data_IF_820869555076
#
_entry.id   IF_820869555076
#
_cell.length_a   1.000
_cell.length_b   1.000
_cell.length_c   1.000
_cell.angle_alpha   90.00
_cell.angle_beta   90.00
_cell.angle_gamma   90.00
#
_symmetry.space_group_name_H-M   'P 1'
#
loop_
_entity.id
_entity.type
_entity.pdbx_description
1 polymer ?
#
# COMPACT_ATOMS: atom_id res chain seq x y z
N UNK A 1 -17.60 4.75 -24.39
CA UNK A 1 -18.19 3.56 -23.61
C UNK A 1 -17.19 3.98 -22.53
N UNK A 2 -17.32 4.79 -21.26
CA UNK A 2 -16.61 4.30 -20.48
C UNK A 2 -16.44 3.05 -20.14
N UNK A 3 -15.33 2.31 -19.84
CA UNK A 3 -15.16 1.24 -19.49
C UNK A 3 -14.87 1.25 -18.09
N UNK A 4 -16.07 1.60 -16.93
CA UNK A 4 -15.39 1.70 -15.96
C UNK A 4 -15.03 0.19 -15.17
N UNK A 5 -13.65 -0.02 -15.13
CA UNK A 5 -12.89 -0.99 -14.59
C UNK A 5 -13.37 -0.70 -13.17
N UNK A 6 -14.10 -2.17 -12.60
CA UNK A 6 -13.98 -2.11 -11.23
C UNK A 6 -13.04 -1.87 -10.16
N UNK A 7 -12.59 -0.87 -9.17
CA UNK A 7 -11.57 -0.91 -8.69
C UNK A 7 -11.98 -0.62 -7.51
N UNK A 8 -11.01 -1.67 -6.45
CA UNK A 8 -11.40 -1.71 -4.91
C UNK A 8 -10.06 -0.85 -4.56
N UNK A 9 -10.57 -0.03 -3.12
CA UNK A 9 -9.72 0.55 -2.23
C UNK A 9 -9.84 0.36 -1.23
N UNK A 10 -8.29 0.00 -0.67
CA UNK A 10 -8.22 -1.07 0.10
C UNK A 10 -7.25 0.06 1.10
N UNK A 11 -7.76 0.32 2.46
CA UNK A 11 -7.00 0.99 3.82
C UNK A 11 -7.24 0.47 4.75
N UNK A 12 -6.20 -0.08 5.59
CA UNK A 12 -5.51 -0.70 6.37
C UNK A 12 -5.41 0.11 7.58
N UNK A 13 -6.28 -0.39 8.50
CA UNK A 13 -5.88 0.85 9.77
C UNK A 13 -6.16 -0.11 11.30
N UNK A 14 -5.58 0.40 12.02
CA UNK A 14 -5.68 0.34 13.60
C UNK A 14 -5.32 1.90 14.14
N UNK A 15 -6.49 2.11 14.97
CA UNK A 15 -6.36 2.97 15.72
C UNK A 15 -5.93 4.44 15.27
N UNK A 16 -6.93 5.26 14.00
CA UNK A 16 -6.28 5.90 12.74
C UNK A 16 -7.44 6.96 13.00
N UNK A 17 -8.15 7.38 14.15
CA UNK A 17 -9.37 8.15 14.56
C UNK A 17 -9.28 9.44 13.77
N UNK A 18 -7.95 10.11 13.70
CA UNK A 18 -7.57 11.23 12.98
C UNK A 18 -7.46 11.42 11.64
N UNK A 19 -7.06 10.07 11.12
CA UNK A 19 -6.60 10.16 9.64
C UNK A 19 -7.82 9.19 8.93
N UNK A 20 -8.48 8.10 9.23
CA UNK A 20 -9.43 7.71 8.69
C UNK A 20 -10.51 8.41 7.66
N UNK A 21 -11.23 9.46 8.92
CA UNK A 21 -12.09 10.31 7.79
C UNK A 21 -12.03 11.49 7.08
N UNK A 22 -10.59 11.85 7.18
CA UNK A 22 -10.19 12.99 5.79
C UNK A 22 -9.91 11.80 4.67
N UNK A 23 -9.05 10.98 5.11
CA UNK A 23 -8.36 9.79 3.88
C UNK A 23 -9.39 9.23 3.00
N UNK A 24 -10.68 8.49 3.74
CA UNK A 24 -11.90 8.18 3.12
C UNK A 24 -12.73 9.57 1.95
N UNK A 25 -12.88 10.55 2.84
CA UNK A 25 -13.85 11.25 2.14
C UNK A 25 -13.06 12.00 0.85
N UNK A 26 -11.77 11.96 1.03
CA UNK A 26 -10.43 12.66 -0.31
C UNK A 26 -10.81 11.38 -1.47
N UNK A 27 -10.77 10.11 -0.93
CA UNK A 27 -10.85 8.54 -1.60
C UNK A 27 -12.60 8.95 -2.82
N UNK A 28 -12.89 8.94 -1.91
CA UNK A 28 -14.64 9.09 -2.46
C UNK A 28 -14.65 10.44 -3.45
N UNK A 29 -14.10 10.97 -3.17
CA UNK A 29 -14.32 12.76 -4.14
C UNK A 29 -13.46 12.49 -5.16
N UNK A 30 -12.32 11.70 -5.27
CA UNK A 30 -11.51 11.22 -6.55
C UNK A 30 -11.90 9.94 -7.09
N UNK A 31 -12.33 9.27 -6.67
CA UNK A 31 -12.68 8.25 -6.70
C UNK A 31 -14.49 7.39 -6.27
N UNK A 32 -15.48 8.16 -7.16
CA UNK A 32 -16.49 7.85 -5.97
C UNK A 32 -17.35 6.37 -6.14
N UNK A 33 -16.52 6.28 -7.52
CA UNK A 33 -17.76 4.57 -8.14
C UNK A 33 -16.57 3.55 -7.22
N UNK A 34 -15.31 3.47 -6.76
CA UNK A 34 -14.89 2.56 -6.27
C UNK A 34 -14.91 1.48 -5.33
N UNK A 35 -14.81 0.18 -4.84
CA UNK A 35 -14.94 -0.40 -3.67
C UNK A 35 -14.46 0.12 -2.82
N UNK A 36 -14.99 0.89 -1.83
CA UNK A 36 -14.34 1.20 -0.68
C UNK A 36 -14.16 0.30 0.87
N UNK A 37 -13.19 -0.12 0.74
CA UNK A 37 -13.01 -1.31 1.72
C UNK A 37 -11.90 -0.86 2.88
N UNK A 38 -12.00 -0.73 4.15
CA UNK A 38 -11.69 -0.56 5.25
C UNK A 38 -10.87 -1.67 5.99
N UNK A 39 -9.93 -1.91 6.09
CA UNK A 39 -9.50 -3.19 6.86
C UNK A 39 -9.12 -2.91 8.41
N UNK A 40 -9.79 -3.20 9.44
CA UNK A 40 -9.85 -2.88 10.50
C UNK A 40 -8.35 -4.13 11.35
N UNK A 41 -7.58 -3.55 12.28
CA UNK A 41 -6.87 -4.05 13.01
C UNK A 41 -7.39 -4.35 14.12
N UNK A 42 -8.68 -4.47 14.80
CA UNK A 42 -9.30 -4.09 16.19
C UNK A 42 -9.04 -3.14 16.98
N UNK A 43 -9.17 -2.02 16.23
CA UNK A 43 -9.44 -0.55 16.97
C UNK A 43 -9.75 -0.14 17.89
N UNK A 44 -9.12 0.10 19.09
CA UNK A 44 -9.93 0.62 20.55
C UNK A 44 -10.63 2.06 20.30
N UNK A 45 -10.47 2.83 19.38
CA UNK A 45 -10.76 3.88 19.19
C UNK A 45 -12.02 4.23 18.47
N UNK A 46 -11.98 5.32 17.66
CA UNK A 46 -13.47 6.00 16.84
C UNK A 46 -13.19 5.26 15.35
N UNK A 47 -11.75 4.62 15.06
CA UNK A 47 -12.07 4.37 13.91
C UNK A 47 -12.80 3.84 12.69
N UNK A 48 -13.81 2.48 13.42
CA UNK A 48 -14.52 1.57 12.98
C UNK A 48 -15.61 2.59 12.73
N UNK A 49 -15.85 3.31 13.77
CA UNK A 49 -17.33 4.12 13.56
C UNK A 49 -16.83 5.25 12.63
N UNK A 50 -16.38 6.24 12.15
CA UNK A 50 -15.85 7.32 11.18
C UNK A 50 -15.51 6.28 9.98
N UNK A 51 -15.04 4.98 9.90
CA UNK A 51 -15.27 4.46 8.56
C UNK A 51 -16.69 3.88 8.40
N UNK A 52 -17.66 3.62 8.78
CA UNK A 52 -18.59 3.34 8.50
C UNK A 52 -19.58 4.54 8.25
N UNK A 53 -19.22 5.97 9.25
CA UNK A 53 -20.12 6.88 8.70
C UNK A 53 -19.68 7.67 7.26
N UNK A 54 -18.47 7.03 7.19
CA UNK A 54 -17.86 7.29 5.64
C UNK A 54 -18.52 6.72 4.80
N UNK A 55 -19.30 5.56 5.13
CA UNK A 55 -19.86 4.95 3.67
C UNK A 55 -18.63 4.04 3.71
N UNK A 56 -17.75 3.07 3.83
CA UNK A 56 -16.55 2.39 3.89
C UNK A 56 -17.25 0.95 4.06
N UNK A 57 -16.96 -0.26 3.43
CA UNK A 57 -17.52 -1.42 4.09
C UNK A 57 -16.19 -1.96 4.49
N UNK A 58 -16.46 -1.69 6.05
CA UNK A 58 -15.55 -2.54 7.26
C UNK A 58 -15.62 -3.99 7.63
N UNK A 59 -14.59 -4.59 7.17
CA UNK A 59 -13.66 -5.75 7.77
C UNK A 59 -12.89 -5.85 8.66
N UNK A 60 -13.50 -6.44 9.78
CA UNK A 60 -12.79 -6.65 10.62
C UNK A 60 -11.42 -7.66 10.62
N UNK A 61 -10.51 -7.29 10.61
CA UNK A 61 -8.79 -8.03 10.96
C UNK A 61 -9.40 -9.55 12.07
N UNK A 62 -9.21 -10.81 11.63
CA UNK A 62 -9.22 -12.30 12.23
C UNK A 62 -7.26 -11.87 12.82
N UNK A 63 -6.41 -12.25 11.59
CA UNK A 63 -5.18 -12.46 12.30
C UNK A 63 -4.25 -10.83 12.66
N UNK A 64 -3.31 -10.19 12.51
CA UNK A 64 -2.33 -9.24 13.33
C UNK A 64 -1.79 -8.93 12.06
N UNK A 65 -1.53 -7.16 12.01
CA UNK A 65 -0.69 -6.73 11.27
C UNK A 65 -1.07 -6.56 9.95
N UNK A 66 -0.15 -5.66 9.09
CA UNK A 66 -0.69 -4.83 8.08
C UNK A 66 -0.40 -5.86 6.62
N UNK A 67 -0.07 -6.84 6.64
CA UNK A 67 0.25 -7.80 5.65
C UNK A 67 -0.97 -8.79 5.67
N UNK A 68 -1.61 -9.35 7.11
CA UNK A 68 -2.67 -10.18 7.11
C UNK A 68 -4.23 -8.99 7.15
N UNK A 69 -4.07 -8.09 6.70
CA UNK A 69 -5.23 -6.45 6.54
C UNK A 69 -5.21 -6.84 5.13
N UNK A 70 -3.58 -6.95 4.06
CA UNK A 70 -3.98 -6.76 3.08
C UNK A 70 -4.49 -8.06 2.33
N UNK A 71 -4.02 -9.29 2.90
CA UNK A 71 -4.66 -10.16 2.43
C UNK A 71 -6.21 -10.82 2.80
N UNK A 72 -6.54 -10.07 3.96
CA UNK A 72 -7.67 -10.43 4.04
C UNK A 72 -8.42 -9.63 2.74
N UNK A 73 -8.07 -8.38 2.55
CA UNK A 73 -9.18 -7.85 1.47
C UNK A 73 -8.87 -8.21 -0.09
N UNK A 74 -7.76 -8.70 -0.46
CA UNK A 74 -7.27 -9.65 -1.47
C UNK A 74 -8.41 -10.96 -1.68
N UNK A 75 -8.82 -11.77 -0.38
CA UNK A 75 -9.34 -13.09 -0.15
C UNK A 75 -10.87 -12.09 -0.51
N UNK A 76 -11.14 -11.80 0.59
CA UNK A 76 -13.03 -10.89 0.02
C UNK A 76 -12.95 -10.15 -1.25
N UNK A 77 -11.91 -9.81 -2.35
CA UNK A 77 -12.42 -9.25 -3.26
C UNK A 77 -13.19 -10.26 -4.36
N UNK A 78 -14.25 -9.25 -4.83
CA UNK A 78 -15.11 -10.13 -6.07
C UNK A 78 -14.38 -9.99 -7.25
N UNK A 79 -14.14 -11.56 -7.93
CA UNK A 79 -13.61 -11.75 -9.26
C UNK A 79 -13.77 -10.33 -10.27
N UNK A 80 -14.86 -9.84 -10.51
CA UNK A 80 -15.27 -8.86 -11.29
C UNK A 80 -13.93 -7.45 -10.88
N UNK A 81 -13.61 -7.30 -10.00
CA UNK A 81 -12.19 -6.68 -9.46
C UNK A 81 -11.59 -6.53 -10.41
N UNK A 82 -10.78 -5.33 -11.36
CA UNK A 82 -9.43 -5.40 -11.89
C UNK A 82 -8.44 -4.99 -11.68
N UNK A 83 -8.26 -4.34 -10.39
CA UNK A 83 -7.48 -3.11 -10.02
C UNK A 83 -7.41 -2.58 -8.92
N UNK A 84 -6.23 -3.27 -7.51
CA UNK A 84 -6.57 -3.05 -6.39
C UNK A 84 -6.13 -2.01 -5.80
N UNK A 85 -6.64 -0.49 -5.26
CA UNK A 85 -5.39 0.16 -4.63
C UNK A 85 -4.88 -0.11 -2.98
N UNK A 86 -3.83 -0.06 -2.75
CA UNK A 86 -3.72 -0.42 -1.11
C UNK A 86 -3.46 1.19 -0.65
N UNK A 87 -3.63 1.86 0.29
CA UNK A 87 -3.54 3.12 1.14
C UNK A 87 -3.48 3.01 2.86
N UNK A 88 -2.90 3.92 3.20
CA UNK A 88 -2.52 4.12 4.84
C UNK A 88 -3.48 5.13 5.14
N UNK A 89 -4.21 4.66 6.21
CA UNK A 89 -5.60 5.60 7.17
C UNK A 89 -4.97 6.36 7.40
N UNK A 90 -3.82 7.31 6.98
CA UNK A 90 -3.18 8.78 8.20
C UNK A 90 -3.29 9.94 7.22
N UNK A 91 -3.53 9.88 5.85
CA UNK A 91 -3.47 10.94 5.12
C UNK A 91 -2.60 11.60 4.45
N UNK A 92 -1.50 10.81 5.00
CA UNK A 92 -0.40 11.12 4.59
C UNK A 92 0.00 10.71 2.66
N UNK A 93 -0.95 9.78 2.04
CA UNK A 93 -1.09 9.67 0.71
C UNK A 93 -2.19 10.19 -0.13
N UNK A 94 -2.29 11.17 -0.77
CA UNK A 94 -2.93 12.25 -1.88
C UNK A 94 -3.85 10.96 -2.83
N UNK A 95 -5.46 10.68 -2.34
CA UNK A 95 -5.86 10.14 -3.38
C UNK A 95 -5.81 10.35 -4.97
N UNK A 96 -5.56 11.60 -5.15
CA UNK A 96 -5.55 12.30 -6.52
C UNK A 96 -4.75 11.70 -7.45
N UNK A 97 -3.17 11.03 -6.62
CA UNK A 97 -2.39 10.17 -8.00
C UNK A 97 -2.99 8.64 -8.23
N UNK A 98 -4.62 8.50 -7.64
CA UNK A 98 -4.80 6.80 -8.22
C UNK A 98 -5.42 7.11 -9.06
N UNK A 99 -6.54 7.75 -10.07
CA UNK A 99 -6.51 7.94 -11.30
C UNK A 99 -5.13 7.09 -12.63
N UNK A 100 -4.30 8.24 -11.94
CA UNK A 100 -3.23 8.21 -12.99
C UNK A 100 -2.03 6.62 -12.57
N UNK A 101 -2.37 5.74 -11.24
CA UNK A 101 -1.52 4.57 -11.31
C UNK A 101 -2.37 3.63 -11.85
N UNK A 102 -3.67 4.07 -12.33
CA UNK A 102 -4.74 3.29 -12.94
C UNK A 102 -4.57 3.37 -14.21
N UNK A 103 -4.33 3.81 -14.87
CA UNK A 103 -4.12 4.36 -16.25
C UNK A 103 -2.60 4.21 -16.72
N UNK A 104 -2.08 4.19 -16.03
CA UNK A 104 -0.44 3.24 -16.14
C UNK A 104 -0.64 1.80 -16.71
N UNK A 105 -1.26 1.11 -15.52
CA UNK A 105 -1.91 -0.26 -15.29
C UNK A 105 -2.51 -0.38 -16.75
N UNK A 106 -3.42 0.20 -16.68
CA UNK A 106 -4.18 -0.03 -18.35
C UNK A 106 -3.80 0.12 -19.52
N UNK A 107 -2.57 1.03 -19.89
CA UNK A 107 -1.80 1.42 -20.88
C UNK A 107 -0.73 0.16 -21.02
N UNK A 108 -0.03 -0.38 -19.72
CA UNK A 108 1.26 -1.07 -19.80
C UNK A 108 1.01 -2.34 -19.27
N UNK A 109 0.18 -3.51 -20.07
CA UNK A 109 -0.10 -5.12 -19.80
C UNK A 109 1.31 -5.56 -18.93
N UNK A 110 2.81 -5.21 -19.29
CA UNK A 110 3.61 -5.82 -18.42
C UNK A 110 3.53 -5.11 -17.11
N UNK A 111 2.95 -4.06 -16.34
CA UNK A 111 3.07 -3.28 -15.62
C UNK A 111 2.10 -4.10 -14.42
N UNK A 112 2.78 -4.80 -13.51
CA UNK A 112 1.73 -5.72 -12.51
C UNK A 112 1.71 -4.58 -11.27
N UNK A 113 2.13 -3.57 -11.17
CA UNK A 113 2.05 -2.84 -9.51
C UNK A 113 2.45 -1.20 -10.15
N UNK A 114 1.83 -0.44 -9.56
CA UNK A 114 2.59 1.38 -9.39
C UNK A 114 2.38 1.35 -8.12
N UNK A 115 3.41 2.09 -7.74
CA UNK A 115 4.25 2.58 -6.21
C UNK A 115 3.72 4.09 -6.69
N UNK A 116 2.94 5.04 -5.46
CA UNK A 116 3.18 6.41 -5.07
C UNK A 116 4.98 6.31 -4.64
N UNK A 117 6.13 6.82 -5.30
CA UNK A 117 7.22 7.23 -4.61
C UNK A 117 7.48 8.97 -3.83
N UNK A 118 7.38 8.59 -2.29
CA UNK A 118 7.31 9.76 -1.85
C UNK A 118 8.46 10.47 -2.03
N UNK A 119 10.11 10.04 -2.58
CA UNK A 119 11.09 11.04 -2.09
C UNK A 119 11.29 11.91 -3.60
N UNK A 120 10.73 11.52 -4.85
CA UNK A 120 10.66 12.45 -5.79
C UNK A 120 9.69 13.48 -6.16
N UNK A 121 9.10 13.71 -5.18
CA UNK A 121 7.83 14.79 -5.68
C UNK A 121 8.59 15.86 -4.59
N UNK A 122 7.45 17.24 -4.63
CA UNK A 122 8.21 18.34 -3.73
C UNK A 122 7.77 17.89 -2.16
N UNK A 123 8.44 17.85 -1.11
CA UNK A 123 8.69 17.30 0.19
C UNK A 123 8.19 18.40 1.00
N UNK A 124 7.64 18.22 1.55
CA UNK A 124 7.82 19.26 3.10
C UNK A 124 7.91 17.60 4.22
N UNK A 125 8.86 17.40 4.26
CA UNK A 125 9.81 16.86 5.17
C UNK A 125 10.05 17.65 6.74
N UNK A 126 10.01 17.38 7.15
CA UNK A 126 10.83 17.75 8.39
C UNK A 126 11.81 16.64 8.62
N UNK A 127 13.13 18.19 8.41
CA UNK A 127 14.27 17.70 8.05
C UNK A 127 15.07 16.86 9.12
N UNK A 128 14.78 16.31 10.22
CA UNK A 128 15.59 15.63 11.23
C UNK A 128 15.38 14.45 11.24
N UNK A 129 14.00 14.14 11.06
CA UNK A 129 13.29 12.50 11.54
C UNK A 129 13.52 11.79 10.33
N UNK A 130 13.71 12.37 8.89
CA UNK A 130 13.44 12.37 7.64
C UNK A 130 14.98 11.79 7.07
N UNK A 131 15.62 12.11 7.44
CA UNK A 131 17.27 11.48 7.26
C UNK A 131 17.37 9.96 7.02
N UNK A 132 17.26 9.44 8.92
CA UNK A 132 17.02 8.42 9.23
C UNK A 132 16.46 7.34 8.59
N UNK A 133 14.89 7.82 8.11
CA UNK A 133 14.14 7.05 7.55
C UNK A 133 14.61 6.69 5.89
N UNK A 134 14.96 8.12 5.95
CA UNK A 134 14.97 7.70 4.12
C UNK A 134 16.16 7.25 3.58
N UNK A 135 17.67 7.42 4.68
CA UNK A 135 18.98 6.22 4.52
C UNK A 135 18.47 4.95 4.40
N UNK A 136 17.67 4.36 5.50
CA UNK A 136 16.85 3.58 5.84
C UNK A 136 16.50 2.58 4.59
N UNK A 137 14.98 3.57 3.87
CA UNK A 137 14.51 3.16 3.13
C UNK A 137 15.29 2.74 1.89
N UNK A 138 16.83 3.21 1.68
CA UNK A 138 17.43 3.66 0.09
C UNK A 138 18.75 2.48 0.63
N UNK A 139 18.56 2.18 1.98
CA UNK A 139 19.79 0.36 2.58
C UNK A 139 18.69 -0.47 1.33
N UNK A 140 17.57 -0.76 2.37
CA UNK A 140 16.22 -1.53 2.10
C UNK A 140 16.16 -1.62 0.55
N UNK A 141 16.26 -0.30 -0.64
CA UNK A 141 15.93 -0.28 -1.91
C UNK A 141 17.11 -1.11 -2.24
N UNK A 142 18.33 -1.05 -1.79
CA UNK A 142 19.66 -1.50 -2.33
C UNK A 142 19.80 -3.11 -1.79
N UNK A 143 19.45 -3.50 -0.69
CA UNK A 143 19.12 -4.71 -0.63
C UNK A 143 18.26 -5.52 -1.19
N UNK A 144 17.37 -5.35 -1.49
CA UNK A 144 15.59 -5.30 -2.18
C UNK A 144 16.01 -5.96 -3.93
N UNK A 145 17.33 -4.81 -4.52
CA UNK A 145 17.66 -5.00 -5.89
C UNK A 145 18.90 -6.00 -5.61
N UNK A 146 19.43 -5.66 -4.82
CA UNK A 146 20.69 -6.93 -4.86
C UNK A 146 20.51 -8.25 -4.80
N UNK A 147 19.07 -8.41 -3.91
CA UNK A 147 19.12 -9.80 -3.65
C UNK A 147 17.74 -10.29 -4.00
N UNK A 148 16.81 -9.71 -4.85
CA UNK A 148 15.64 -9.94 -4.94
C UNK A 148 14.83 -9.07 -6.55
N UNK A 149 16.72 -8.74 -7.48
CA UNK A 149 16.59 -8.07 -8.95
C UNK A 149 15.23 -6.94 -8.52
N UNK A 150 14.72 -6.48 -7.33
CA UNK A 150 13.43 -5.58 -7.81
C UNK A 150 14.07 -4.11 -7.69
N UNK A 151 14.25 -3.34 -9.12
CA UNK A 151 14.54 -2.11 -8.95
C UNK A 151 13.79 -0.87 -8.41
N UNK A 152 13.84 -0.34 -7.18
CA UNK A 152 12.75 0.61 -7.00
C UNK A 152 13.54 1.94 -5.91
N UNK A 153 12.90 2.52 -6.29
CA UNK A 153 13.24 3.86 -5.17
C UNK A 153 12.91 4.28 -3.73
N UNK A 154 11.66 3.40 -3.92
CA UNK A 154 10.71 3.90 -2.65
C UNK A 154 9.76 2.30 -2.71
N UNK A 155 10.57 1.33 -2.29
CA UNK A 155 10.18 -0.80 -2.04
C UNK A 155 9.18 0.25 -0.69
N UNK A 156 8.83 1.02 0.22
CA UNK A 156 8.29 0.87 1.43
C UNK A 156 7.16 1.69 1.20
N UNK A 157 6.69 2.45 0.29
CA UNK A 157 5.43 2.60 -0.03
C UNK A 157 4.41 2.51 0.33
N UNK A 158 3.64 3.14 1.20
CA UNK A 158 1.83 2.07 1.37
C UNK A 158 1.01 2.43 0.47
N UNK A 159 1.05 3.77 -0.53
CA UNK A 159 0.19 3.80 -1.59
C UNK A 159 0.35 2.77 -3.11
N UNK A 160 -0.05 1.95 -3.34
CA UNK A 160 -0.30 1.03 -4.34
C UNK A 160 -1.30 0.65 -5.02
N UNK A 161 -0.98 0.54 -6.28
CA UNK A 161 -1.79 0.10 -7.53
C UNK A 161 -1.66 -1.07 -8.15
N UNK A 162 -2.14 -2.61 -8.34
CA UNK A 162 -1.86 -3.50 -8.51
C UNK A 162 -3.34 -4.43 -9.38
N UNK A 163 -2.81 -5.11 -9.98
CA UNK A 163 -3.56 -6.18 -11.42
C UNK A 163 -3.71 -7.35 -9.94
N UNK A 164 -5.75 -7.00 -9.59
CA UNK A 164 -6.06 -7.73 -9.20
C UNK A 164 -5.72 -9.76 -9.24
N UNK A 165 -5.50 -9.64 -11.14
CA UNK A 165 -5.22 -11.21 -11.34
C UNK A 165 -3.97 -11.95 -10.70
N UNK A 166 -2.84 -10.44 -10.54
CA UNK A 166 -1.89 -11.41 -9.75
C UNK A 166 -1.83 -11.67 -8.50
N UNK A 167 -2.78 -11.01 -7.94
CA UNK A 167 -2.75 -11.22 -5.92
C UNK A 167 -3.88 -12.11 -5.88
N UNK A 168 -5.18 -12.55 -6.47
CA UNK A 168 -6.06 -13.36 -6.29
C UNK A 168 -5.52 -14.56 -5.72
N UNK A 169 -4.17 -15.32 -5.88
CA UNK A 169 -3.66 -16.42 -5.63
C UNK A 169 -2.62 -16.28 -4.75
N UNK A 170 -2.05 -14.94 -4.03
CA UNK A 170 -1.48 -13.96 -3.22
C UNK A 170 -1.67 -14.74 -1.95
N UNK A 171 -0.72 -15.56 -1.12
CA UNK A 171 -0.40 -15.91 0.12
C UNK A 171 0.58 -15.52 0.92
N UNK A 172 0.51 -14.39 1.75
CA UNK A 172 1.82 -13.67 2.22
C UNK A 172 2.53 -14.41 3.42
N UNK A 173 3.72 -14.37 3.48
CA UNK A 173 4.41 -14.78 4.88
C UNK A 173 4.61 -13.94 5.78
N UNK A 174 4.36 -12.53 4.96
CA UNK A 174 4.61 -11.47 6.01
C UNK A 174 3.40 -10.95 6.72
N UNK A 175 3.51 -10.86 8.03
CA UNK A 175 2.26 -10.19 9.02
C UNK A 175 2.32 -8.78 9.32
N UNK A 176 3.63 -8.19 8.88
CA UNK A 176 3.93 -6.64 9.62
C UNK A 176 4.41 -5.63 8.33
N UNK A 177 5.18 -4.38 8.81
CA UNK A 177 5.49 -3.96 7.39
C UNK A 177 6.26 -4.47 6.46
N UNK A 178 6.84 -5.84 6.76
CA UNK A 178 7.62 -6.05 5.70
C UNK A 178 6.53 -6.60 4.60
N UNK A 179 5.40 -6.48 4.59
CA UNK A 179 4.65 -6.86 3.43
C UNK A 179 4.93 -6.38 1.95
N UNK A 180 5.10 -4.61 2.11
CA UNK A 180 5.56 -4.10 0.84
C UNK A 180 6.52 -4.81 0.35
N UNK A 181 7.61 -5.17 0.77
CA UNK A 181 9.31 -6.04 0.23
C UNK A 181 8.70 -7.30 -0.60
N UNK A 182 7.76 -7.70 0.61
CA UNK A 182 7.00 -9.21 0.16
C UNK A 182 6.60 -9.35 -1.50
N UNK A 183 5.53 -8.02 -1.69
CA UNK A 183 4.33 -7.63 -2.86
C UNK A 183 5.46 -7.64 -3.91
N UNK A 184 6.71 -6.64 -3.57
CA UNK A 184 7.45 -5.95 -4.92
C UNK A 184 8.70 -7.66 -5.27
N UNK A 185 8.83 -8.46 -4.49
CA UNK A 185 8.97 -9.72 -4.97
C UNK A 185 8.23 -10.85 -5.80
N UNK A 186 7.11 -10.60 -5.19
CA UNK A 186 6.07 -11.79 -6.05
C UNK A 186 5.34 -10.98 -7.53
N UNK A 187 5.30 -9.50 -7.67
CA UNK A 187 5.14 -8.92 -8.48
C UNK A 187 5.65 -9.43 -9.87
N UNK A 188 7.69 -9.26 -9.71
CA UNK A 188 8.42 -9.09 -10.26
C UNK A 188 8.86 -10.64 -10.60
N UNK A 189 8.92 -11.65 -9.74
CA UNK A 189 8.49 -13.12 -9.66
C UNK A 189 7.25 -13.78 -10.64
N UNK A 190 6.19 -13.25 -10.85
CA UNK A 190 5.34 -13.56 -11.80
C UNK A 190 5.68 -13.05 -13.00
N UNK A 191 6.83 -12.14 -13.39
CA UNK A 191 6.98 -11.24 -14.58
C UNK A 191 6.57 -10.36 -15.21
N UNK A 192 6.37 -10.02 -14.03
CA UNK A 192 5.48 -8.44 -14.15
C UNK A 192 6.43 -7.21 -13.83
N UNK A 193 6.46 -6.07 -14.36
CA UNK A 193 7.41 -4.89 -13.79
C UNK A 193 6.35 -3.77 -13.10
N UNK A 194 7.50 -3.17 -12.45
CA UNK A 194 6.78 -2.36 -11.08
C UNK A 194 6.83 -0.95 -11.53
N UNK A 195 6.29 -0.27 -11.32
CA UNK A 195 6.56 1.59 -12.11
C UNK A 195 6.59 2.31 -10.75
N UNK A 196 7.21 3.40 -11.02
CA UNK A 196 7.11 3.95 -9.57
C UNK A 196 6.72 5.71 -10.12
N UNK A 197 5.94 6.50 -9.68
CA UNK A 197 5.46 8.09 -9.86
C UNK A 197 5.44 8.57 -8.57
N UNK A 198 5.99 9.67 -9.40
CA UNK A 198 6.44 10.70 -7.73
C UNK A 198 4.62 11.49 -7.05
N UNK A 199 4.91 11.59 -5.89
CA UNK A 199 3.90 12.09 -5.08
C UNK A 199 3.94 12.90 -4.11
N UNK A 200 3.23 13.75 -3.96
CA UNK A 200 3.79 14.70 -2.86
C UNK A 200 2.98 14.42 -0.99
N UNK A 201 3.30 13.41 -1.03
CA UNK A 201 4.06 12.62 0.31
C UNK A 201 3.39 13.81 1.49
N UNK A 202 2.03 13.63 2.17
CA UNK A 202 1.92 14.85 3.40
C UNK A 202 2.23 14.36 4.84
N UNK A 203 2.33 15.71 6.17
CA UNK A 203 2.53 15.13 6.90
C UNK A 203 1.43 14.02 7.86
N UNK A 204 1.37 13.54 8.42
CA UNK A 204 0.58 12.20 9.11
C UNK A 204 -0.66 12.92 10.10
N UNK A 205 -1.83 12.50 10.02
CA UNK A 205 -2.47 12.60 11.05
C UNK A 205 -2.68 11.41 11.85
N UNK A 206 -2.35 11.30 13.09
CA UNK A 206 -1.81 10.67 14.86
C UNK A 206 -0.75 10.22 14.91
N UNK A 207 -0.34 8.97 15.12
CA UNK A 207 0.36 8.19 15.93
C UNK A 207 1.60 7.58 14.68
N UNK A 208 2.64 7.49 15.12
CA UNK A 208 3.38 7.25 14.48
C UNK A 208 3.42 5.83 14.72
N UNK A 209 3.54 4.40 13.92
CA UNK A 209 3.41 2.99 14.34
C UNK A 209 5.08 2.59 13.55
N UNK A 210 5.32 2.92 12.72
CA UNK A 210 6.76 2.52 12.36
C UNK A 210 8.03 2.68 13.29
N UNK A 211 8.34 1.35 13.88
CA UNK A 211 9.46 1.87 14.60
C UNK A 211 10.62 0.99 13.57
N UNK A 212 12.47 1.56 14.37
CA UNK A 212 13.43 1.16 14.07
C UNK A 212 13.72 -0.31 13.57
N UNK A 213 13.01 -0.87 14.33
CA UNK A 213 13.34 -2.57 15.16
C UNK A 213 12.25 -2.91 13.33
N UNK A 214 11.41 -2.28 12.94
CA UNK A 214 10.91 -2.95 12.02
C UNK A 214 11.58 -3.02 10.48
N UNK A 215 12.78 -2.45 10.54
CA UNK A 215 13.92 -2.43 9.44
C UNK A 215 14.38 -3.74 9.49
N UNK A 216 15.01 -4.27 10.62
CA UNK A 216 15.13 -5.79 10.86
C UNK A 216 14.29 -6.43 9.96
N UNK A 217 13.32 -6.40 10.48
CA UNK A 217 11.94 -7.59 9.92
C UNK A 217 12.16 -7.25 8.31
N UNK A 218 12.04 -6.14 7.81
CA UNK A 218 11.87 -6.41 6.76
C UNK A 218 13.33 -6.87 5.99
N UNK A 219 14.27 -6.58 5.98
CA UNK A 219 15.40 -6.47 5.96
C UNK A 219 15.74 -8.48 5.86
N UNK A 220 15.23 -8.88 6.78
CA UNK A 220 14.73 -10.35 7.05
C UNK A 220 14.29 -11.05 6.35
N UNK A 221 12.90 -10.31 5.34
CA UNK A 221 12.14 -10.66 4.25
C UNK A 221 13.18 -10.90 3.37
N UNK A 222 13.53 -9.86 2.88
CA UNK A 222 14.00 -9.54 1.73
C UNK A 222 15.16 -10.85 1.61
N UNK A 223 15.72 -10.88 2.95
CA UNK A 223 17.00 -12.15 2.44
C UNK A 223 15.67 -13.81 2.18
N UNK A 224 15.01 -13.62 2.99
CA UNK A 224 14.22 -14.80 3.25
C UNK A 224 13.50 -15.01 1.47
N UNK A 225 13.25 -14.65 0.67
CA UNK A 225 13.12 -14.37 -1.10
C UNK A 225 14.28 -14.65 -1.84
N UNK A 226 15.38 -14.92 -1.75
CA UNK A 226 16.52 -14.68 -1.84
C UNK A 226 16.77 -16.87 -2.24
N UNK A 227 16.60 -17.04 -0.96
CA UNK A 227 16.34 -18.43 -0.82
C UNK A 227 15.11 -19.18 -1.56
N UNK A 228 14.33 -18.93 -2.55
CA UNK A 228 13.57 -19.46 -3.01
C UNK A 228 14.14 -19.25 -4.51
N UNK A 229 14.89 -19.13 -5.10
CA UNK A 229 14.84 -19.16 -6.54
C UNK A 229 15.88 -20.61 -6.80
#
# INVERSE_FOLDING_TARGET
MDRCHPIRVVVATLNEEKGVGPTLEEIKKVMPSCDLVVVDGNSSDKTVEIAKINGAKVLIQNGTGKGDAMFQAIKSTDLNVQYVVFTDADFTYPAVYVPKMIEILEQNPNVGMVIGNRFNGEHNFDKSITNLFYIGNRLLAFAQYAINGVKLQDPLSGLRAVRFEIFKDWDPKSDGFDVEVEMNAFVVNHGYNITEIPIKYRSRLGEKKLKLRHGFEILKRILFYSNRN
#
